data_IF_404322846474
#
_entry.id   IF_404322846474
#
_cell.length_a   1.000
_cell.length_b   1.000
_cell.length_c   1.000
_cell.angle_alpha   90.00
_cell.angle_beta   90.00
_cell.angle_gamma   90.00
#
_symmetry.space_group_name_H-M   'P 1'
#
loop_
_entity.id
_entity.type
_entity.pdbx_description
1 polymer ?
#
# COMPACT_ATOMS: atom_id res chain seq x y z
N UNK A 1 21.94 -22.33 -10.96
CA UNK A 1 22.85 -21.82 -11.63
C UNK A 1 24.53 -21.70 -11.13
N UNK A 2 24.91 -21.93 -12.22
CA UNK A 2 26.66 -21.59 -11.99
C UNK A 2 27.58 -20.28 -11.74
N UNK A 3 26.71 -19.47 -10.77
CA UNK A 3 26.82 -18.51 -10.39
C UNK A 3 28.29 -18.62 -9.31
N UNK A 4 29.18 -17.95 -9.34
CA UNK A 4 30.36 -18.05 -8.30
C UNK A 4 30.84 -16.61 -7.43
N UNK A 5 31.46 -16.84 -6.46
CA UNK A 5 32.33 -15.78 -5.86
C UNK A 5 32.96 -14.51 -6.74
N UNK A 6 33.37 -14.69 -7.44
CA UNK A 6 33.89 -13.90 -9.10
C UNK A 6 32.27 -12.80 -9.42
N UNK A 7 31.26 -13.55 -9.86
CA UNK A 7 29.91 -13.18 -10.16
C UNK A 7 29.07 -12.42 -9.35
N UNK A 8 29.63 -12.58 -7.75
CA UNK A 8 29.34 -11.76 -6.57
C UNK A 8 29.77 -10.64 -6.53
N UNK A 9 30.80 -10.35 -6.66
CA UNK A 9 32.13 -9.28 -6.89
C UNK A 9 31.88 -8.08 -7.63
N UNK A 10 31.41 -9.17 -9.12
CA UNK A 10 30.98 -8.24 -10.30
C UNK A 10 29.81 -7.41 -9.80
N UNK A 11 28.70 -8.19 -9.25
CA UNK A 11 27.66 -7.86 -8.85
C UNK A 11 27.00 -6.60 -8.15
N UNK A 12 28.48 -6.85 -6.58
CA UNK A 12 28.77 -5.85 -6.06
C UNK A 12 28.94 -4.68 -5.84
N UNK A 13 29.94 -4.73 -6.93
CA UNK A 13 30.97 -3.57 -8.17
C UNK A 13 29.40 -2.71 -8.60
N UNK A 14 28.91 -3.59 -9.26
CA UNK A 14 27.54 -3.07 -10.32
C UNK A 14 26.99 -2.00 -9.04
N UNK A 15 26.17 -2.59 -8.21
CA UNK A 15 25.01 -2.15 -7.08
C UNK A 15 26.15 -1.09 -6.43
N UNK A 16 27.14 -0.95 -5.81
CA UNK A 16 28.17 -0.12 -5.54
C UNK A 16 27.90 0.90 -6.70
N UNK A 17 28.56 0.82 -7.99
CA UNK A 17 28.27 2.25 -8.54
C UNK A 17 26.69 2.63 -8.90
N UNK A 18 25.97 2.26 -8.43
CA UNK A 18 24.38 2.76 -8.46
C UNK A 18 23.94 3.10 -7.18
N UNK A 19 25.00 3.41 -6.14
CA UNK A 19 24.38 3.80 -5.03
C UNK A 19 23.73 2.89 -4.15
N UNK A 20 23.63 1.81 -4.09
CA UNK A 20 22.80 0.48 -3.71
C UNK A 20 23.23 0.98 -2.22
N UNK A 21 22.20 0.66 -1.54
CA UNK A 21 21.98 0.51 0.19
C UNK A 21 22.18 -0.95 -0.19
N UNK A 22 22.29 -1.39 2.00
CA UNK A 22 22.83 -2.50 2.53
C UNK A 22 22.32 -3.68 1.50
N UNK A 23 20.73 -3.88 1.40
CA UNK A 23 20.24 -4.72 0.24
C UNK A 23 20.86 -4.61 -0.53
N UNK A 24 21.12 -4.25 -1.74
CA UNK A 24 21.51 -4.12 -3.06
C UNK A 24 22.98 -4.54 -2.93
N UNK A 25 23.45 -4.38 -1.70
CA UNK A 25 25.18 -4.96 -1.56
C UNK A 25 25.23 -5.98 -0.84
N UNK A 26 23.80 -6.90 -0.75
CA UNK A 26 24.08 -8.12 -0.15
C UNK A 26 25.24 -9.25 -1.32
N UNK A 27 25.23 -8.61 -2.46
CA UNK A 27 25.40 -9.86 -3.50
C UNK A 27 24.44 -10.28 -4.22
N UNK A 28 24.25 -11.57 -4.67
CA UNK A 28 24.12 -12.99 -5.59
C UNK A 28 23.17 -13.49 -3.82
N UNK A 29 22.02 -13.88 -3.85
CA UNK A 29 21.46 -15.25 -2.97
C UNK A 29 21.70 -16.25 -3.28
N UNK A 30 22.32 -17.22 -2.21
CA UNK A 30 22.46 -18.16 -2.36
C UNK A 30 21.22 -18.90 -3.07
N UNK A 31 20.08 -18.60 -2.45
CA UNK A 31 18.73 -19.38 -2.96
C UNK A 31 18.06 -17.95 -3.27
N UNK A 32 17.06 -18.01 -4.48
CA UNK A 32 15.71 -17.17 -5.06
C UNK A 32 14.98 -17.50 -5.51
N UNK A 33 13.54 -17.72 -4.76
CA UNK A 33 12.52 -18.62 -4.81
C UNK A 33 12.93 -20.34 -5.65
N UNK A 34 12.93 -21.07 -6.41
CA UNK A 34 13.25 -22.06 -7.32
C UNK A 34 14.62 -22.17 -7.66
N UNK A 35 15.60 -20.71 -7.60
CA UNK A 35 16.98 -20.75 -8.35
C UNK A 35 17.59 -21.39 -7.20
N UNK A 36 18.52 -22.22 -6.96
CA UNK A 36 19.45 -22.27 -6.17
C UNK A 36 20.98 -21.94 -6.57
N UNK A 37 21.83 -21.87 -6.06
CA UNK A 37 23.48 -21.41 -6.43
C UNK A 37 24.34 -21.72 -5.40
N UNK A 38 24.54 -23.30 -5.95
CA UNK A 38 25.92 -24.22 -4.94
C UNK A 38 26.88 -23.48 -5.32
N UNK A 39 27.43 -23.05 -6.41
CA UNK A 39 29.04 -22.62 -6.32
C UNK A 39 29.08 -21.12 -5.90
N UNK A 40 28.16 -20.70 -5.77
CA UNK A 40 28.39 -19.41 -5.38
C UNK A 40 29.77 -18.94 -4.15
N UNK A 41 30.03 -19.78 -3.16
CA UNK A 41 31.61 -19.96 -2.44
C UNK A 41 32.99 -20.16 -2.94
N UNK A 42 32.85 -20.31 -4.37
CA UNK A 42 33.78 -20.80 -4.49
C UNK A 42 34.19 -19.93 -5.88
N UNK A 43 35.93 -19.34 -6.11
CA UNK A 43 36.02 -19.04 -7.15
C UNK A 43 35.97 -19.28 -8.48
N UNK A 44 36.32 -18.86 -9.27
CA UNK A 44 36.21 -19.17 -11.13
C UNK A 44 37.68 -20.02 -10.92
N UNK A 45 38.87 -19.53 -10.18
CA UNK A 45 39.98 -20.80 -10.54
C UNK A 45 39.54 -21.90 -9.59
N UNK A 46 39.24 -21.56 -8.38
CA UNK A 46 39.04 -23.53 -7.98
C UNK A 46 38.10 -24.36 -8.48
N UNK A 47 37.08 -23.51 -9.52
CA UNK A 47 36.11 -24.26 -10.42
C UNK A 47 37.00 -24.57 -11.49
N UNK A 48 37.91 -24.28 -12.26
CA UNK A 48 38.77 -24.70 -13.22
C UNK A 48 39.89 -25.23 -12.80
N UNK A 49 40.39 -25.49 -11.89
CA UNK A 49 41.32 -26.44 -11.01
C UNK A 49 40.02 -27.71 -10.81
N UNK A 50 39.10 -27.64 -9.92
CA UNK A 50 38.37 -28.90 -10.28
C UNK A 50 38.31 -29.78 -11.53
N UNK A 51 37.80 -28.75 -12.28
CA UNK A 51 37.31 -29.18 -13.66
C UNK A 51 38.64 -30.19 -14.82
N UNK A 52 39.96 -29.54 -14.12
CA UNK A 52 40.90 -29.86 -14.94
C UNK A 52 41.55 -31.28 -14.21
N UNK A 53 41.36 -31.35 -12.85
CA UNK A 53 41.69 -32.30 -11.44
C UNK A 53 40.91 -33.43 -11.97
N UNK A 54 39.09 -33.45 -12.22
CA UNK A 54 39.11 -34.09 -12.88
C UNK A 54 38.46 -34.93 -14.34
N UNK A 55 39.15 -34.18 -15.13
CA UNK A 55 38.96 -33.68 -16.83
C UNK A 55 38.10 -33.62 -17.38
N UNK A 56 37.38 -33.02 -16.46
CA UNK A 56 35.84 -32.33 -16.84
C UNK A 56 36.16 -31.43 -18.62
N UNK A 57 35.60 -31.59 -20.00
CA UNK A 57 35.63 -30.82 -20.34
C UNK A 57 34.93 -29.96 -20.62
N UNK A 58 34.97 -28.58 -20.98
CA UNK A 58 33.98 -27.52 -20.92
C UNK A 58 34.35 -26.71 -22.38
N UNK A 59 33.55 -26.03 -22.41
CA UNK A 59 33.19 -24.79 -23.62
C UNK A 59 33.55 -23.82 -23.50
N UNK A 60 34.03 -22.74 -23.82
CA UNK A 60 33.95 -21.15 -23.47
C UNK A 60 33.20 -20.57 -23.87
N UNK A 61 32.43 -19.68 -23.94
CA UNK A 61 30.90 -19.62 -24.92
C UNK A 61 31.50 -17.85 -25.32
N UNK A 62 31.42 -17.56 -26.88
CA UNK A 62 31.74 -16.34 -27.13
C UNK A 62 31.56 -15.20 -26.87
N UNK A 63 30.39 -14.94 -26.51
CA UNK A 63 29.77 -13.87 -25.85
C UNK A 63 30.24 -13.05 -24.61
N UNK A 64 31.27 -13.95 -23.73
CA UNK A 64 32.12 -13.47 -22.60
C UNK A 64 33.04 -12.74 -23.32
N UNK A 65 33.51 -12.57 -24.43
CA UNK A 65 34.94 -11.56 -25.21
C UNK A 65 34.12 -10.65 -25.32
N UNK A 66 33.03 -10.15 -24.82
CA UNK A 66 32.61 -8.85 -25.28
C UNK A 66 32.08 -7.68 -24.52
N UNK A 67 32.74 -6.63 -24.65
CA UNK A 67 32.60 -5.76 -22.99
C UNK A 67 31.37 -4.99 -23.11
N UNK A 68 30.80 -4.82 -24.13
CA UNK A 68 29.62 -4.11 -24.48
C UNK A 68 28.54 -4.12 -22.83
N UNK A 69 28.33 -4.96 -21.95
CA UNK A 69 27.92 -4.79 -20.89
C UNK A 69 28.51 -4.01 -19.81
N UNK A 70 27.62 -3.44 -19.02
CA UNK A 70 28.83 -3.31 -17.55
C UNK A 70 29.46 -4.28 -16.82
N UNK A 71 28.99 -5.52 -16.41
CA UNK A 71 29.33 -6.46 -15.48
C UNK A 71 30.88 -6.97 -17.04
N UNK A 72 30.52 -7.10 -18.19
CA UNK A 72 31.89 -7.32 -18.63
C UNK A 72 32.98 -6.61 -18.28
N UNK A 73 32.67 -5.33 -18.58
CA UNK A 73 33.49 -4.52 -18.36
C UNK A 73 34.14 -4.05 -17.16
N UNK A 74 33.96 -4.96 -15.48
CA UNK A 74 34.16 -5.20 -15.01
C UNK A 74 34.64 -6.31 -14.85
N UNK A 75 34.36 -7.61 -15.27
CA UNK A 75 34.94 -8.71 -15.38
C UNK A 75 36.39 -8.46 -16.64
N UNK A 76 36.57 -7.71 -17.18
CA UNK A 76 37.97 -8.04 -18.09
C UNK A 76 38.42 -6.87 -17.81
N UNK A 77 37.78 -5.75 -16.52
CA UNK A 77 38.94 -4.40 -16.58
C UNK A 77 39.02 -4.09 -15.20
N UNK A 78 38.28 -4.42 -14.58
CA UNK A 78 38.68 -3.72 -12.97
C UNK A 78 38.60 -5.26 -12.22
N UNK A 79 37.93 -6.07 -12.29
CA UNK A 79 38.63 -7.38 -11.01
C UNK A 79 39.31 -8.10 -11.46
N UNK A 80 40.42 -8.04 -12.07
CA UNK A 80 41.64 -8.91 -12.74
C UNK A 80 42.49 -7.64 -11.73
N UNK A 81 42.44 -6.23 -12.13
CA UNK A 81 43.52 -5.16 -11.76
C UNK A 81 43.64 -5.32 -9.79
N UNK A 82 42.36 -5.39 -9.17
CA UNK A 82 41.35 -5.54 -8.09
C UNK A 82 42.44 -6.58 -7.85
N UNK A 83 42.24 -7.84 -8.52
CA UNK A 83 42.44 -9.13 -7.51
C UNK A 83 44.27 -9.32 -7.92
N UNK A 84 45.15 -8.47 -8.64
CA UNK A 84 46.29 -8.00 -8.71
C UNK A 84 46.85 -7.52 -7.60
N UNK A 85 46.29 -6.33 -7.30
CA UNK A 85 46.89 -5.53 -6.30
C UNK A 85 46.36 -6.29 -4.75
N UNK A 86 45.28 -7.32 -4.81
CA UNK A 86 45.04 -7.77 -3.63
C UNK A 86 44.86 -9.16 -3.82
N UNK A 87 45.79 -10.29 -3.91
CA UNK A 87 45.21 -11.33 -3.97
C UNK A 87 44.39 -12.14 -3.07
N UNK A 88 44.38 -11.91 -2.19
CA UNK A 88 43.43 -12.48 -1.08
C UNK A 88 41.75 -11.80 -1.30
N UNK A 89 41.36 -10.61 -2.02
CA UNK A 89 40.45 -9.91 -2.65
C UNK A 89 38.94 -10.40 -1.72
N UNK A 90 38.80 -11.61 -2.75
CA UNK A 90 37.51 -12.82 -2.86
C UNK A 90 37.32 -13.11 -1.74
N UNK A 91 38.34 -13.53 -0.64
CA UNK A 91 38.42 -14.16 0.49
C UNK A 91 37.79 -12.93 1.55
N UNK A 92 38.22 -11.79 1.17
CA UNK A 92 37.59 -10.49 2.40
C UNK A 92 36.53 -9.99 1.80
N UNK A 93 36.39 -9.97 0.64
CA UNK A 93 35.03 -9.55 -0.02
C UNK A 93 33.84 -10.79 0.43
N UNK A 94 34.55 -12.04 0.47
CA UNK A 94 33.48 -13.01 0.68
C UNK A 94 32.92 -12.52 2.82
N UNK A 95 33.91 -12.29 3.58
CA UNK A 95 34.16 -11.73 5.06
C UNK A 95 33.15 -11.23 4.70
N UNK A 96 33.56 -9.75 4.43
CA UNK A 96 32.43 -8.81 4.20
C UNK A 96 31.11 -8.79 3.82
N UNK A 97 31.00 -9.62 3.00
CA UNK A 97 29.47 -10.31 2.35
C UNK A 97 28.59 -11.14 3.59
N UNK A 98 28.99 -11.49 4.29
CA UNK A 98 28.61 -12.18 5.48
C UNK A 98 28.54 -11.47 6.42
N UNK A 99 29.58 -10.21 6.81
CA UNK A 99 29.06 -8.75 7.82
C UNK A 99 27.84 -7.85 7.34
N UNK A 100 27.86 -7.65 5.81
CA UNK A 100 26.87 -7.16 5.35
C UNK A 100 25.28 -7.91 5.51
N UNK A 101 25.46 -9.38 5.48
CA UNK A 101 24.34 -10.34 5.26
C UNK A 101 23.97 -10.34 7.04
N UNK A 102 24.64 -10.30 7.90
CA UNK A 102 24.76 -10.43 9.34
C UNK A 102 23.50 -9.15 9.77
N UNK A 103 24.87 -8.24 9.28
CA UNK A 103 23.56 -6.64 9.96
C UNK A 103 22.20 -5.81 9.20
N UNK A 104 22.06 -6.87 8.11
CA UNK A 104 20.78 -6.88 7.10
C UNK A 104 20.12 -7.73 8.22
N UNK A 105 20.38 -8.50 8.52
CA UNK A 105 19.49 -9.54 9.37
C UNK A 105 18.61 -9.18 10.38
N UNK A 106 19.95 -7.88 11.13
CA UNK A 106 20.14 -7.60 12.89
C UNK A 106 19.03 -6.00 12.45
N UNK A 107 19.05 -5.92 10.55
CA UNK A 107 17.97 -4.73 10.45
C UNK A 107 16.61 -5.09 10.45
N UNK A 108 16.18 -6.28 9.96
CA UNK A 108 15.08 -6.97 9.87
C UNK A 108 14.42 -7.51 10.93
N UNK A 109 15.02 -8.07 11.88
CA UNK A 109 14.81 -8.06 13.12
C UNK A 109 14.31 -7.22 13.86
N UNK A 110 14.93 -6.44 14.17
CA UNK A 110 14.86 -5.04 14.75
C UNK A 110 13.02 -4.31 13.80
N UNK A 111 12.79 -4.14 13.02
CA UNK A 111 11.67 -4.14 11.84
C UNK A 111 10.81 -4.85 12.34
N UNK A 112 11.13 -6.37 12.42
CA UNK A 112 10.04 -6.74 12.88
C UNK A 112 9.66 -6.80 14.09
N UNK A 113 10.67 -6.69 15.01
CA UNK A 113 10.39 -6.29 16.39
C UNK A 113 9.43 -5.02 16.84
N UNK A 114 9.82 -3.86 15.90
CA UNK A 114 8.71 -2.76 16.03
C UNK A 114 7.63 -2.97 15.27
N UNK A 115 7.46 -3.79 14.48
CA UNK A 115 6.49 -3.53 13.37
C UNK A 115 4.82 -3.56 13.82
N UNK A 116 4.48 -4.44 15.13
CA UNK A 116 3.33 -4.43 15.73
C UNK A 116 3.39 -3.32 16.61
N UNK A 117 4.28 -2.95 16.94
CA UNK A 117 4.13 -1.41 17.68
C UNK A 117 3.61 -0.13 16.99
N UNK A 118 4.00 -0.24 15.66
CA UNK A 118 3.93 0.96 14.66
C UNK A 118 2.51 0.63 13.67
N UNK A 119 2.72 -0.42 13.25
CA UNK A 119 1.81 -0.21 12.34
C UNK A 119 0.57 -1.55 12.98
N UNK A 120 -0.46 -0.83 12.26
CA UNK A 120 -1.73 -1.41 12.41
C UNK A 120 -2.27 -2.16 11.01
N UNK A 121 -2.36 -3.51 11.18
CA UNK A 121 -3.40 -3.91 9.84
C UNK A 121 -5.12 -2.97 9.84
N UNK A 122 -5.67 -2.43 8.61
CA UNK A 122 -6.63 -2.43 8.41
C UNK A 122 -7.22 -3.21 7.13
N UNK A 123 -8.56 -2.48 6.53
CA UNK A 123 -9.29 -3.07 5.87
C UNK A 123 -8.84 -2.86 4.48
N UNK A 124 -8.26 -1.72 3.77
CA UNK A 124 -7.79 -1.40 3.20
C UNK A 124 -6.30 -1.43 2.63
N UNK A 125 -5.51 -1.96 3.79
CA UNK A 125 -4.09 -1.44 3.50
C UNK A 125 -3.35 -1.38 5.40
N UNK A 126 -2.70 -0.52 5.55
CA UNK A 126 -1.61 -0.90 6.89
C UNK A 126 -1.96 1.25 7.30
N UNK A 127 -1.89 1.21 8.89
CA UNK A 127 -1.88 2.38 9.34
C UNK A 127 -1.05 2.60 10.02
N UNK A 128 -0.03 3.51 10.16
CA UNK A 128 1.48 3.80 10.83
C UNK A 128 1.30 4.55 11.48
N UNK A 129 1.45 4.75 12.88
CA UNK A 129 1.05 5.62 14.32
C UNK A 129 2.72 6.25 13.94
N UNK A 130 1.96 7.82 13.78
CA UNK A 130 3.51 9.15 13.88
C UNK A 130 3.58 9.14 15.08
N UNK A 131 3.02 8.99 16.26
CA UNK A 131 3.66 9.20 17.18
C UNK A 131 4.55 8.37 17.49
N UNK A 132 4.16 7.22 17.47
CA UNK A 132 5.39 5.84 17.69
C UNK A 132 6.76 5.95 17.19
N UNK A 133 6.24 6.26 16.03
CA UNK A 133 7.43 6.64 14.97
C UNK A 133 8.21 7.20 15.23
N UNK A 134 7.81 8.85 15.69
CA UNK A 134 9.02 9.58 16.21
C UNK A 134 9.55 9.61 17.46
N UNK A 135 8.82 8.65 18.25
CA UNK A 135 9.91 8.09 19.46
C UNK A 135 10.77 7.21 18.85
N UNK A 136 11.05 6.39 17.98
CA UNK A 136 12.01 5.49 17.73
C UNK A 136 13.14 6.14 17.05
N UNK A 137 14.52 5.90 17.96
CA UNK A 137 15.60 6.03 17.07
C UNK A 137 15.63 5.74 15.53
N UNK A 138 16.53 6.69 15.05
CA UNK A 138 16.69 6.31 13.14
C UNK A 138 15.02 6.39 12.69
N UNK A 139 14.15 7.13 12.70
CA UNK A 139 12.73 6.99 12.34
C UNK A 139 13.05 7.47 10.81
N UNK A 140 13.27 7.99 9.94
CA UNK A 140 13.70 8.22 8.67
C UNK A 140 14.27 6.62 7.91
N UNK A 141 15.40 5.84 9.09
CA UNK A 141 15.51 4.42 8.38
C UNK A 141 14.60 3.64 8.48
N UNK A 142 13.87 3.85 9.64
CA UNK A 142 12.81 2.92 9.80
C UNK A 142 11.06 3.36 8.59
N UNK A 143 10.98 3.96 8.68
CA UNK A 143 10.20 4.45 7.59
C UNK A 143 10.34 4.25 6.14
N UNK A 144 11.98 4.32 5.49
CA UNK A 144 12.49 3.43 4.30
C UNK A 144 12.26 1.65 4.64
N UNK A 145 12.59 1.49 5.84
CA UNK A 145 12.50 -0.09 5.85
C UNK A 145 10.89 -0.80 5.65
N UNK A 146 10.12 0.05 6.52
CA UNK A 146 8.89 -0.45 6.11
C UNK A 146 8.20 0.15 5.11
N UNK A 147 8.36 0.77 4.48
CA UNK A 147 7.70 1.33 2.85
C UNK A 147 8.52 0.71 1.61
N UNK A 148 10.05 0.31 1.61
CA UNK A 148 10.68 0.26 0.63
C UNK A 148 10.13 -0.50 -0.29
N UNK A 149 8.71 -1.63 0.05
CA UNK A 149 8.77 -2.88 -1.09
C UNK A 149 7.45 -2.11 -1.74
N UNK A 150 6.79 -0.85 -1.28
CA UNK A 150 5.65 -0.70 -1.83
C UNK A 150 5.99 -0.10 -3.31
N UNK A 151 7.30 0.51 -3.69
CA UNK A 151 7.78 1.53 -5.50
C UNK A 151 7.78 2.38 -4.50
N UNK A 152 7.50 3.49 -3.57
CA UNK A 152 8.15 4.79 -3.50
C UNK A 152 8.92 5.41 -4.33
N UNK A 153 9.65 6.80 -4.20
CA UNK A 153 11.00 7.13 -4.89
C UNK A 153 10.61 8.28 -4.20
N UNK A 154 9.36 9.26 -4.36
CA UNK A 154 9.65 10.34 -3.43
C UNK A 154 9.98 10.38 -1.83
N UNK A 155 11.09 9.85 -1.95
CA UNK A 155 11.42 9.59 0.03
C UNK A 155 11.45 11.51 0.85
N UNK A 156 11.81 12.45 -0.12
CA UNK A 156 11.91 13.40 0.95
C UNK A 156 10.53 13.78 1.50
N UNK A 157 9.58 13.92 0.29
CA UNK A 157 7.91 13.98 0.60
C UNK A 157 7.33 12.70 1.86
N UNK A 158 7.98 11.60 1.76
CA UNK A 158 7.57 10.50 2.83
C UNK A 158 7.98 11.12 4.25
N UNK A 159 9.17 11.54 4.05
CA UNK A 159 9.90 11.97 5.44
C UNK A 159 9.31 12.90 5.90
N UNK A 160 9.06 14.10 5.18
CA UNK A 160 7.91 15.54 5.37
C UNK A 160 6.54 14.86 5.86
N UNK A 161 5.95 14.04 5.21
CA UNK A 161 4.56 13.46 5.61
C UNK A 161 4.26 13.86 7.18
N UNK A 162 5.36 13.28 7.81
CA UNK A 162 5.66 12.82 9.37
C UNK A 162 4.65 14.28 9.94
N UNK A 163 5.58 15.28 9.44
CA UNK A 163 5.29 17.32 9.70
C UNK A 163 4.33 17.76 9.14
N UNK A 164 3.98 16.84 7.87
CA UNK A 164 2.70 17.78 7.10
C UNK A 164 1.29 17.74 7.98
N UNK A 165 0.57 18.66 7.27
CA UNK A 165 -1.20 18.91 7.64
C UNK A 165 -1.89 17.64 7.15
N UNK A 166 -3.19 17.32 7.81
CA UNK A 166 -3.60 16.30 7.40
C UNK A 166 -4.38 16.52 5.87
N UNK A 167 -4.58 15.17 4.81
CA UNK A 167 -4.44 15.89 3.29
C UNK A 167 -3.26 15.26 2.45
N UNK A 168 -1.96 15.74 2.67
CA UNK A 168 -0.74 15.44 2.09
C UNK A 168 -0.71 14.32 1.51
N UNK A 169 -0.54 13.40 0.14
CA UNK A 169 -0.32 12.28 -0.01
C UNK A 169 0.81 12.42 -1.04
N UNK A 170 1.43 10.94 -0.73
CA UNK A 170 2.64 10.72 -1.44
C UNK A 170 2.30 9.39 -2.33
N UNK A 171 2.51 9.27 -3.42
CA UNK A 171 1.94 8.00 -4.63
C UNK A 171 3.47 7.69 -5.13
N UNK A 172 3.08 6.11 -5.20
CA UNK A 172 3.77 4.98 -5.86
C UNK A 172 2.92 4.74 -7.29
N UNK A 173 3.81 4.10 -7.77
CA UNK A 173 2.88 3.75 -9.31
C UNK A 173 1.31 2.44 -8.71
N UNK A 174 1.85 2.09 -7.37
CA UNK A 174 0.60 1.26 -7.06
C UNK A 174 -0.04 1.02 -5.44
N UNK A 175 0.65 2.59 -4.92
CA UNK A 175 0.06 2.15 -3.24
C UNK A 175 0.26 3.93 -3.15
N UNK A 176 -0.45 4.53 -2.10
CA UNK A 176 -0.34 5.74 -1.95
C UNK A 176 -0.17 5.98 -0.12
N UNK A 177 0.50 6.59 0.25
CA UNK A 177 0.81 7.06 1.41
C UNK A 177 -0.01 8.69 1.76
N UNK A 178 -0.72 8.19 2.75
CA UNK A 178 -1.60 9.84 2.76
C UNK A 178 -1.44 10.06 4.48
N UNK A 179 -1.16 11.49 4.98
CA UNK A 179 -1.14 11.80 6.10
C UNK A 179 -2.64 12.42 6.77
N UNK A 180 -3.27 11.72 7.82
CA UNK A 180 -4.25 11.31 8.79
C UNK A 180 -4.25 11.93 9.88
N UNK A 181 -4.11 13.11 10.38
CA UNK A 181 -4.18 13.42 11.47
C UNK A 181 -3.00 12.67 12.55
N UNK A 182 -2.98 11.65 13.21
CA UNK A 182 -1.62 11.40 13.73
C UNK A 182 -1.08 9.77 13.22
N UNK A 183 -1.61 9.74 11.79
CA UNK A 183 -1.32 8.34 11.22
C UNK A 183 -0.61 8.96 9.60
N UNK A 184 -0.30 7.52 9.20
CA UNK A 184 0.32 7.83 7.93
C UNK A 184 -0.77 6.48 7.35
N UNK A 185 -1.39 6.73 5.87
CA UNK A 185 -2.46 5.58 5.59
C UNK A 185 -1.83 4.85 4.21
N UNK A 186 -1.55 3.84 4.62
CA UNK A 186 -0.94 3.03 3.52
C UNK A 186 -2.24 2.31 2.59
N UNK A 187 -2.47 2.67 1.41
CA UNK A 187 -3.25 1.98 1.13
C UNK A 187 -3.13 1.68 -0.75
N UNK A 188 -4.01 0.79 -1.79
CA UNK A 188 -3.70 0.97 -2.46
C UNK A 188 -4.16 1.99 -3.59
N UNK A 189 -3.48 2.40 -4.43
CA UNK A 189 -4.31 3.43 -5.75
C UNK A 189 -5.29 3.17 -6.21
N UNK A 190 -6.73 2.87 -5.73
CA UNK A 190 -8.24 3.11 -6.20
C UNK A 190 -7.62 4.33 -7.22
N UNK A 191 -8.05 3.71 -8.90
CA UNK A 191 -8.04 4.26 -10.12
C UNK A 191 -9.72 4.45 -10.41
N UNK A 192 -10.34 3.81 -9.95
CA UNK A 192 -11.84 3.66 -10.39
C UNK A 192 -12.82 3.96 -9.42
N UNK A 193 -13.83 5.26 -9.96
CA UNK A 193 -15.13 5.94 -9.51
C UNK A 193 -15.98 4.43 -9.78
N UNK A 194 -16.91 3.80 -8.40
CA UNK A 194 -17.77 2.88 -8.60
C UNK A 194 -18.78 4.04 -9.50
N UNK A 195 -19.96 3.23 -10.80
CA UNK A 195 -20.49 3.53 -11.12
C UNK A 195 -22.12 4.17 -10.17
N UNK A 196 -23.01 4.74 -10.63
CA UNK A 196 -24.39 4.67 -9.41
C UNK A 196 -24.71 3.54 -9.78
N UNK A 197 -25.36 3.29 -8.95
CA UNK A 197 -26.22 2.20 -8.95
C UNK A 197 -27.95 3.05 -8.63
N UNK A 198 -28.43 2.06 -9.57
CA UNK A 198 -29.97 2.07 -9.50
C UNK A 198 -30.80 1.15 -8.39
N UNK A 199 -31.58 2.05 -7.28
CA UNK A 199 -32.24 1.44 -6.77
C UNK A 199 -34.13 1.46 -7.07
N UNK A 200 -34.66 0.22 -7.15
CA UNK A 200 -35.94 0.02 -7.65
C UNK A 200 -37.03 -0.23 -6.29
N UNK A 201 -37.99 -0.03 -6.28
CA UNK A 201 -38.61 -0.33 -5.37
C UNK A 201 -38.99 -1.73 -4.63
N UNK A 202 -39.38 -2.30 -5.81
CA UNK A 202 -39.05 -3.84 -5.24
C UNK A 202 -37.58 -5.02 -5.11
N UNK A 203 -36.40 -3.75 -5.14
CA UNK A 203 -35.01 -4.19 -4.76
C UNK A 203 -36.04 -4.39 -2.91
N UNK A 204 -35.10 -5.86 -2.94
CA UNK A 204 -34.67 -6.30 -1.34
C UNK A 204 -33.44 -5.77 -0.52
N UNK A 205 -32.54 -6.34 -1.53
CA UNK A 205 -30.71 -6.40 -1.13
C UNK A 205 -30.24 -6.39 -2.76
N UNK A 206 -28.85 -5.17 -1.92
CA UNK A 206 -28.32 -4.91 -3.38
C UNK A 206 -27.16 -5.13 -2.95
N UNK A 207 -26.07 -5.13 -3.53
CA UNK A 207 -24.07 -5.07 -2.87
C UNK A 207 -24.09 -3.81 -3.69
N UNK A 208 -23.08 -2.92 -3.09
CA UNK A 208 -22.48 -1.79 -3.05
C UNK A 208 -21.13 -2.05 -2.47
N UNK A 209 -20.42 -2.51 -3.67
CA UNK A 209 -19.17 -2.57 -3.58
C UNK A 209 -18.55 -3.48 -2.01
N UNK A 210 -18.13 -3.11 -1.16
CA UNK A 210 -17.91 -3.64 0.45
C UNK A 210 -19.13 -3.18 1.11
N UNK A 211 -20.50 -2.74 0.80
CA UNK A 211 -21.63 -2.56 1.51
C UNK A 211 -22.63 -3.47 0.91
N UNK A 212 -23.48 -3.85 2.05
CA UNK A 212 -25.14 -4.61 1.33
C UNK A 212 -26.03 -3.26 2.26
N UNK A 213 -26.70 -2.97 1.08
CA UNK A 213 -27.79 -2.35 1.24
C UNK A 213 -29.22 -3.30 1.28
N UNK A 214 -30.29 -3.32 2.33
CA UNK A 214 -31.32 -4.14 2.36
C UNK A 214 -32.34 -3.03 2.68
N UNK A 215 -34.05 -3.37 2.41
CA UNK A 215 -35.25 -2.59 2.18
C UNK A 215 -35.70 -3.45 2.37
N UNK A 216 -37.32 -2.56 3.14
CA UNK A 216 -37.83 -3.54 4.09
C UNK A 216 -39.24 -2.86 4.66
N UNK A 217 -40.27 -3.29 4.28
CA UNK A 217 -41.19 -2.49 4.67
C UNK A 217 -41.50 -2.37 5.86
N UNK A 218 -42.29 -1.58 6.83
CA UNK A 218 -41.89 -1.16 8.16
C UNK A 218 -43.10 -0.60 8.65
N UNK A 219 -43.83 -1.16 9.66
CA UNK A 219 -44.99 -0.48 10.30
C UNK A 219 -45.12 1.54 10.85
N UNK A 220 -43.89 1.43 11.26
CA UNK A 220 -43.42 2.60 11.82
C UNK A 220 -41.83 3.06 11.43
N UNK A 221 -41.52 4.44 11.76
CA UNK A 221 -40.03 4.44 11.72
C UNK A 221 -39.46 3.91 13.23
N UNK A 222 -38.35 3.52 12.88
CA UNK A 222 -37.48 3.12 14.37
C UNK A 222 -37.03 4.50 15.27
N UNK A 223 -36.22 4.23 16.07
CA UNK A 223 -35.61 5.21 16.89
C UNK A 223 -34.16 5.77 15.85
N UNK A 224 -33.76 6.88 15.97
CA UNK A 224 -32.38 7.34 15.00
C UNK A 224 -31.27 5.95 14.93
N UNK A 225 -30.76 5.28 14.01
CA UNK A 225 -29.87 4.60 14.31
C UNK A 225 -28.93 5.54 12.54
N UNK A 226 -27.85 5.05 12.59
CA UNK A 226 -26.65 5.98 11.83
C UNK A 226 -27.15 4.78 10.59
N UNK A 227 -26.95 3.47 10.94
CA UNK A 227 -27.08 2.19 9.97
C UNK A 227 -28.38 2.07 9.41
N UNK A 228 -29.08 2.49 9.81
CA UNK A 228 -30.41 2.55 8.81
C UNK A 228 -31.06 4.01 8.39
N UNK A 229 -32.05 3.72 7.75
CA UNK A 229 -33.12 5.47 7.72
C UNK A 229 -34.47 5.11 6.89
N UNK A 230 -35.32 5.61 7.49
CA UNK A 230 -36.60 5.31 7.28
C UNK A 230 -37.55 6.57 6.49
N UNK A 231 -38.12 6.30 5.68
CA UNK A 231 -38.66 7.10 4.51
C UNK A 231 -40.21 6.56 4.16
N UNK A 232 -40.99 7.36 4.10
CA UNK A 232 -42.33 7.42 3.71
C UNK A 232 -42.17 7.40 1.83
N UNK A 233 -42.64 6.34 1.79
CA UNK A 233 -42.90 5.84 -0.22
C UNK A 233 -43.32 6.90 -0.70
N UNK A 234 -44.29 7.48 -0.40
CA UNK A 234 -45.06 9.06 -1.06
C UNK A 234 -44.20 9.99 -1.23
N UNK A 235 -42.99 9.96 -0.56
CA UNK A 235 -42.00 11.06 -0.99
C UNK A 235 -41.04 10.71 -1.98
N UNK A 236 -40.42 9.49 -2.23
CA UNK A 236 -39.71 8.54 -2.63
C UNK A 236 -40.01 8.54 -4.30
N UNK A 237 -39.31 9.23 -5.22
CA UNK A 237 -39.31 8.87 -6.88
C UNK A 237 -38.00 8.18 -7.41
N UNK A 238 -38.99 7.00 -7.33
CA UNK A 238 -38.21 5.62 -7.87
C UNK A 238 -37.43 5.56 -9.46
N UNK A 239 -36.65 5.00 -9.90
CA UNK A 239 -35.89 4.68 -9.03
C UNK A 239 -34.56 5.65 -8.48
N UNK A 240 -34.76 4.96 -7.15
CA UNK A 240 -33.57 5.84 -5.97
C UNK A 240 -31.77 5.56 -6.59
N UNK A 241 -31.04 6.35 -6.69
CA UNK A 241 -29.52 6.38 -7.04
C UNK A 241 -28.64 6.29 -5.94
N UNK A 242 -28.12 5.16 -5.60
CA UNK A 242 -26.63 5.15 -4.95
C UNK A 242 -25.01 5.43 -5.16
N UNK A 243 -25.00 6.60 -5.02
CA UNK A 243 -23.49 6.81 -5.39
C UNK A 243 -22.71 7.22 -4.11
N UNK A 244 -21.49 7.17 -4.73
CA UNK A 244 -20.02 8.01 -3.69
C UNK A 244 -20.28 9.62 -3.93
N UNK A 245 -19.93 10.21 -2.96
CA UNK A 245 -20.18 11.54 -2.69
C UNK A 245 -19.32 12.33 -4.00
N UNK A 246 -19.50 13.66 -4.18
CA UNK A 246 -19.11 14.15 -4.83
C UNK A 246 -18.85 15.27 -4.37
N UNK A 247 -18.03 16.49 -4.44
CA UNK A 247 -17.31 17.67 -4.34
C UNK A 247 -18.44 19.01 -4.61
N UNK A 248 -19.15 19.32 -4.02
CA UNK A 248 -20.40 20.33 -4.16
C UNK A 248 -21.50 19.74 -3.26
N UNK A 249 -21.31 18.59 -2.96
CA UNK A 249 -22.04 18.14 -2.70
C UNK A 249 -23.32 18.48 -1.20
N UNK A 250 -24.09 18.88 -1.32
CA UNK A 250 -25.00 19.12 0.24
C UNK A 250 -26.46 18.30 0.53
N UNK A 251 -26.75 18.14 1.58
CA UNK A 251 -28.10 18.34 2.52
C UNK A 251 -28.45 18.93 3.69
N UNK A 252 -29.52 17.87 3.91
CA UNK A 252 -30.19 18.69 5.32
C UNK A 252 -30.01 18.05 6.84
N UNK A 253 -28.82 17.86 7.18
CA UNK A 253 -29.01 16.92 8.32
C UNK A 253 -29.93 16.65 9.36
N UNK A 254 -30.83 15.53 9.25
CA UNK A 254 -31.54 15.24 10.31
C UNK A 254 -31.16 15.82 11.68
N UNK A 255 -32.32 16.74 12.59
CA UNK A 255 -32.28 17.40 13.64
C UNK A 255 -30.89 18.48 13.93
N UNK A 256 -30.47 18.72 12.66
CA UNK A 256 -29.39 19.95 12.71
C UNK A 256 -30.53 21.29 11.43
N UNK A 257 -30.09 22.18 12.36
CA UNK A 257 -30.97 23.80 11.43
C UNK A 257 -30.02 24.04 10.00
N UNK A 258 -30.57 24.16 8.96
CA UNK A 258 -30.75 24.55 7.62
C UNK A 258 -29.34 23.41 6.92
N UNK A 259 -29.05 24.25 5.46
CA UNK A 259 -28.09 23.28 4.86
C UNK A 259 -27.13 23.32 5.26
N UNK A 260 -26.05 21.94 4.70
CA UNK A 260 -24.75 21.94 4.88
C UNK A 260 -24.17 21.36 3.81
N UNK A 261 -22.75 21.70 3.46
CA UNK A 261 -22.24 20.73 2.27
C UNK A 261 -21.37 19.61 3.18
N UNK A 262 -21.59 18.00 2.12
CA UNK A 262 -20.97 17.07 3.08
C UNK A 262 -19.32 17.54 3.23
N UNK A 263 -18.95 17.96 2.22
CA UNK A 263 -17.16 18.36 2.82
C UNK A 263 -17.19 18.69 4.44
N UNK A 264 -18.38 19.50 4.38
CA UNK A 264 -18.56 20.84 6.26
C UNK A 264 -18.67 19.44 6.82
N UNK A 265 -19.87 18.59 6.48
CA UNK A 265 -19.99 17.61 7.09
C UNK A 265 -19.28 16.60 8.10
N UNK A 266 -18.32 16.30 7.09
CA UNK A 266 -17.14 15.53 6.89
C UNK A 266 -16.43 15.70 7.95
N UNK A 267 -15.47 17.10 7.89
CA UNK A 267 -14.69 17.67 8.54
C UNK A 267 -15.44 17.17 10.45
N UNK A 268 -16.88 17.97 10.28
CA UNK A 268 -17.14 17.84 11.81
C UNK A 268 -17.15 16.95 12.65
N UNK A 269 -17.91 15.40 11.93
CA UNK A 269 -17.42 14.02 11.99
C UNK A 269 -16.72 13.44 12.01
N UNK A 270 -15.51 14.41 11.86
CA UNK A 270 -13.66 13.74 11.80
C UNK A 270 -14.02 12.89 10.74
N UNK A 271 -14.07 12.58 9.54
CA UNK A 271 -13.86 11.41 8.71
C UNK A 271 -12.55 12.02 8.34
N UNK A 272 -11.64 10.82 8.12
CA UNK A 272 -10.71 10.35 7.93
C UNK A 272 -11.07 10.70 5.66
N UNK A 273 -9.60 10.42 5.10
CA UNK A 273 -9.65 10.99 3.76
C UNK A 273 -10.19 9.71 2.99
N UNK A 274 -10.14 8.12 3.60
CA UNK A 274 -10.52 7.34 3.31
C UNK A 274 -12.17 7.62 3.36
N UNK A 275 -12.06 7.61 4.61
CA UNK A 275 -13.88 7.45 5.38
C UNK A 275 -14.53 8.23 3.97
N UNK A 276 -14.65 9.74 3.68
CA UNK A 276 -14.52 10.57 2.96
C UNK A 276 -14.88 9.88 1.21
N UNK A 277 -14.08 9.22 0.42
CA UNK A 277 -13.92 8.84 -0.34
C UNK A 277 -14.78 7.41 -0.66
N UNK A 278 -15.05 6.23 0.29
CA UNK A 278 -15.89 5.43 0.36
C UNK A 278 -17.50 6.16 1.18
N UNK A 279 -17.52 6.79 1.21
CA UNK A 279 -18.75 7.74 1.80
C UNK A 279 -19.72 7.44 0.69
N UNK A 280 -20.89 6.28 0.50
CA UNK A 280 -21.92 6.18 -0.07
C UNK A 280 -22.95 7.37 0.03
N UNK A 281 -24.12 7.80 -0.70
CA UNK A 281 -25.30 8.85 -0.52
C UNK A 281 -26.37 7.88 -1.26
N UNK A 282 -27.50 8.20 -0.98
CA UNK A 282 -28.97 7.96 -1.34
C UNK A 282 -29.31 9.12 -1.75
N UNK A 283 -29.63 8.90 -3.09
CA UNK A 283 -30.06 10.14 -3.46
C UNK A 283 -31.73 9.66 -4.01
N UNK A 284 -32.47 10.95 -4.38
CA UNK A 284 -33.78 10.77 -4.85
C UNK A 284 -34.22 11.81 -5.91
N UNK A 285 -33.47 11.13 -6.98
CA UNK A 285 -33.48 12.48 -7.87
C UNK A 285 -31.82 13.06 -7.76
N UNK A 286 -32.06 14.41 -7.86
CA UNK A 286 -30.76 14.87 -7.16
C UNK A 286 -30.73 15.60 -5.56
N UNK A 287 -31.15 14.77 -5.05
CA UNK A 287 -31.61 15.33 -3.88
C UNK A 287 -30.64 14.02 -2.80
N UNK A 288 -29.60 14.52 -2.00
CA UNK A 288 -29.63 13.77 -1.05
C UNK A 288 -30.06 13.48 0.00
N UNK A 289 -30.84 12.23 0.20
CA UNK A 289 -31.47 11.79 1.42
C UNK A 289 -31.09 11.03 2.37
N UNK A 290 -29.83 10.01 2.21
CA UNK A 290 -29.12 9.59 3.48
C UNK A 290 -27.55 9.66 3.16
N UNK A 291 -26.83 10.07 4.28
CA UNK A 291 -25.40 9.57 4.10
C UNK A 291 -25.33 8.70 4.83
N UNK A 292 -25.09 7.37 4.12
CA UNK A 292 -25.07 5.74 4.24
C UNK A 292 -24.56 5.76 5.35
N UNK A 293 -25.11 5.01 6.58
CA UNK A 293 -24.14 4.65 7.76
C UNK A 293 -23.82 5.86 8.99
N UNK A 294 -24.71 7.12 8.61
CA UNK A 294 -24.23 8.26 9.47
C UNK A 294 -25.82 8.98 9.54
N UNK A 295 -26.20 9.88 8.43
CA UNK A 295 -27.33 10.53 8.89
C UNK A 295 -28.22 10.75 7.98
N UNK A 296 -29.52 11.05 7.98
CA UNK A 296 -30.79 11.55 7.04
C UNK A 296 -30.95 12.65 6.68
N UNK A 297 -31.69 12.92 5.65
CA UNK A 297 -32.01 14.27 5.36
C UNK A 297 -33.40 14.75 6.08
N UNK A 298 -33.20 16.10 6.96
CA UNK A 298 -34.37 16.08 7.71
C UNK A 298 -35.73 16.72 6.72
N UNK A 299 -35.61 16.95 5.59
CA UNK A 299 -36.52 17.34 4.50
C UNK A 299 -37.71 15.92 4.59
N UNK A 300 -36.89 14.46 4.44
CA UNK A 300 -37.55 13.52 4.01
C UNK A 300 -37.80 12.64 5.11
N UNK A 301 -37.92 13.74 6.88
CA UNK A 301 -38.46 13.35 7.96
C UNK A 301 -39.92 12.60 7.60
N UNK A 302 -40.46 11.23 8.40
CA UNK A 302 -41.50 10.63 7.92
C UNK A 302 -42.61 11.65 8.78
N UNK A 303 -43.98 12.01 8.05
CA UNK A 303 -44.62 12.79 8.57
C UNK A 303 -45.63 11.77 9.51
N UNK A 304 -46.54 12.40 10.25
CA UNK A 304 -47.54 11.99 11.03
C UNK A 304 -48.47 11.57 9.86
N UNK A 305 -48.59 10.13 10.53
CA UNK A 305 -49.71 9.37 9.73
C UNK A 305 -49.46 8.76 8.04
N UNK A 306 -48.18 8.88 7.82
CA UNK A 306 -47.44 7.92 6.79
C UNK A 306 -48.30 6.56 6.91
N UNK A 307 -48.66 6.03 5.67
CA UNK A 307 -48.96 4.66 5.75
C UNK A 307 -48.49 3.49 5.32
N UNK A 308 -46.86 3.70 4.61
CA UNK A 308 -46.08 3.16 3.64
C UNK A 308 -44.80 3.69 3.88
N UNK A 309 -44.28 2.83 5.03
CA UNK A 309 -42.39 3.38 5.25
C UNK A 309 -42.09 1.96 4.77
N UNK A 310 -40.77 2.57 4.14
CA UNK A 310 -39.52 1.89 3.63
C UNK A 310 -38.21 1.98 4.46
N UNK A 311 -37.82 1.30 5.01
CA UNK A 311 -36.55 1.53 5.61
C UNK A 311 -35.16 0.79 4.92
N UNK A 312 -34.16 1.55 4.97
CA UNK A 312 -33.16 0.87 4.00
C UNK A 312 -32.20 0.92 5.70
N UNK A 313 -31.25 -0.12 5.34
CA UNK A 313 -30.35 -0.57 6.23
C UNK A 313 -28.95 -1.08 5.35
N UNK A 314 -27.80 -0.07 5.76
CA UNK A 314 -26.23 -0.57 5.53
C UNK A 314 -25.70 -1.30 6.18
N UNK A 315 -25.30 -2.67 6.08
CA UNK A 315 -24.11 -3.28 6.99
C UNK A 315 -22.72 -3.32 5.62
N UNK A 316 -21.60 -3.38 6.20
CA UNK A 316 -20.10 -3.97 5.56
C UNK A 316 -20.51 -5.26 5.43
N UNK A 317 -19.96 -5.66 4.31
CA UNK A 317 -19.70 -7.37 4.22
C UNK A 317 -18.73 -7.69 5.02
#
# INVERSE_FOLDING_TARGET
TAHHANDALETFLINLSRGSGIDGLQGIPEQNGPILRPLLPFSREQIADYAEKNNIQWREDASNNTDHYLRNHFRHHAVPELLKAAPNLLNAFSTSLKHLQSSSALVEDYISFIYPKVVTQTFDGFRLNIEQLKQLPHTAAVLYELLKNFGFTAWDDIYELLNAQSGKIVSSSTHRLVKDRDFLLLTLLQNQKTPPVLVHEDDNMLNLDEFVLRMEYVEKADDFDPKSAVFDVEQLNFPLTVRNWEEGDYFYPFGMQGKKKLSKYFKDEKFSILDKEKTKVLCNGNEIIWVMGHRSDERYRVPEGSKKLLKFTVSRT
#
